data_IF_591006187138
#
_entry.id   IF_591006187138
#
_cell.length_a   1.000
_cell.length_b   1.000
_cell.length_c   1.000
_cell.angle_alpha   90.00
_cell.angle_beta   90.00
_cell.angle_gamma   90.00
#
_symmetry.space_group_name_H-M   'P 1'
#
loop_
_entity.id
_entity.type
_entity.pdbx_description
1 polymer ?
#
# COMPACT_ATOMS: atom_id res chain seq x y z
N UNK A 1 21.79 -13.61 0.55
CA UNK A 1 22.69 -12.64 0.63
C UNK A 1 23.00 -12.04 -0.77
N UNK A 2 22.88 -12.85 -1.53
CA UNK A 2 23.51 -12.70 -2.81
C UNK A 2 22.14 -11.95 -3.72
N UNK A 3 20.87 -12.02 -3.11
CA UNK A 3 19.81 -11.02 -4.01
C UNK A 3 20.21 -9.19 -3.59
N UNK A 4 20.59 -9.40 -2.25
CA UNK A 4 20.52 -7.82 -1.77
C UNK A 4 21.92 -7.24 -2.02
N UNK A 5 22.86 -7.81 -2.60
CA UNK A 5 24.66 -7.36 -2.93
C UNK A 5 23.93 -6.92 -4.32
N UNK A 6 23.33 -7.19 -4.94
CA UNK A 6 23.08 -6.24 -6.70
C UNK A 6 21.67 -5.00 -6.50
N UNK A 7 21.62 -3.99 -5.09
CA UNK A 7 20.53 -3.92 -5.13
C UNK A 7 21.85 -2.25 -4.14
N UNK A 8 21.50 -1.47 -4.56
CA UNK A 8 21.57 -0.05 -3.68
C UNK A 8 20.89 0.09 -2.34
N UNK A 9 21.38 -0.10 -1.19
CA UNK A 9 20.89 1.03 -0.20
C UNK A 9 20.56 2.04 -0.24
N UNK A 10 19.09 2.55 0.67
CA UNK A 10 18.22 1.65 1.33
C UNK A 10 17.19 0.74 0.16
N UNK A 11 17.34 -0.62 0.96
CA UNK A 11 16.20 -1.35 0.20
C UNK A 11 15.14 -1.96 1.12
N UNK A 12 13.80 -1.64 0.46
CA UNK A 12 12.73 -2.45 1.65
C UNK A 12 12.67 -4.10 1.49
N UNK A 13 13.08 -4.78 2.38
CA UNK A 13 12.35 -6.00 2.55
C UNK A 13 10.98 -6.33 3.12
N UNK A 14 10.23 -7.33 2.39
CA UNK A 14 8.75 -7.14 2.42
C UNK A 14 8.57 -9.15 2.65
N UNK A 15 8.38 -9.69 3.26
CA UNK A 15 7.15 -10.86 3.15
C UNK A 15 6.39 -11.32 2.54
N UNK A 16 6.57 -12.34 1.75
CA UNK A 16 5.58 -12.45 0.33
C UNK A 16 4.28 -12.75 0.67
N UNK A 17 4.37 -12.80 1.95
CA UNK A 17 2.88 -12.61 2.77
C UNK A 17 2.56 -12.12 4.19
N UNK A 18 1.60 -11.17 3.97
CA UNK A 18 1.59 -10.29 5.33
C UNK A 18 0.82 -9.31 5.56
N UNK A 19 0.28 -8.73 6.71
CA UNK A 19 -0.44 -7.35 6.56
C UNK A 19 -0.31 -6.40 7.99
N UNK A 20 -0.79 -5.14 8.05
CA UNK A 20 -0.57 -4.09 8.52
C UNK A 20 0.70 -3.82 8.67
N UNK A 21 1.85 -4.08 7.76
CA UNK A 21 3.00 -3.90 7.81
C UNK A 21 4.02 -4.55 8.35
N UNK A 22 3.83 -5.51 9.25
CA UNK A 22 4.42 -6.57 9.93
C UNK A 22 5.66 -7.06 9.34
N UNK A 23 7.21 -7.44 9.55
CA UNK A 23 8.08 -7.78 9.09
C UNK A 23 9.02 -7.33 7.52
N UNK A 24 7.99 -5.97 7.10
CA UNK A 24 8.61 -5.20 6.70
C UNK A 24 9.36 -4.32 7.01
N UNK A 25 11.35 -4.53 6.91
CA UNK A 25 12.26 -3.94 7.09
C UNK A 25 12.70 -2.91 6.18
N UNK A 26 13.53 -1.84 6.75
CA UNK A 26 14.48 -0.72 5.80
C UNK A 26 15.73 -1.27 5.83
N UNK A 27 16.13 -1.66 5.15
CA UNK A 27 17.74 -2.49 4.98
C UNK A 27 18.39 -0.93 4.40
N UNK A 28 19.13 -0.16 5.34
CA UNK A 28 19.56 0.82 5.12
C UNK A 28 21.00 0.90 4.86
N UNK A 29 21.97 -0.71 5.36
CA UNK A 29 23.16 -1.29 4.59
C UNK A 29 23.17 -2.76 5.27
N UNK A 30 24.58 -3.14 4.48
CA UNK A 30 24.88 -4.72 4.55
C UNK A 30 24.54 -5.35 5.93
N UNK A 31 24.81 -4.60 6.90
CA UNK A 31 24.64 -5.52 8.45
C UNK A 31 23.42 -5.50 8.65
N UNK A 32 22.32 -4.41 8.41
CA UNK A 32 20.84 -4.62 8.79
C UNK A 32 20.41 -5.66 7.55
N UNK A 33 20.95 -5.61 6.75
CA UNK A 33 20.42 -7.22 5.78
C UNK A 33 20.73 -7.94 6.12
N UNK A 34 21.97 -8.23 6.52
CA UNK A 34 22.45 -9.57 7.12
C UNK A 34 21.46 -10.13 8.29
N UNK A 35 21.55 -9.42 9.21
CA UNK A 35 20.46 -9.34 10.51
C UNK A 35 18.95 -10.07 10.13
N UNK A 36 18.73 -9.03 9.55
CA UNK A 36 17.00 -9.13 8.99
C UNK A 36 16.82 -10.59 8.05
N UNK A 37 17.87 -11.02 7.10
CA UNK A 37 17.76 -12.48 6.45
C UNK A 37 18.55 -13.13 7.42
N UNK A 38 19.12 -13.60 8.47
CA UNK A 38 19.30 -14.19 9.51
C UNK A 38 18.06 -14.69 9.98
N UNK A 39 17.15 -13.83 10.56
CA UNK A 39 15.92 -13.78 11.19
C UNK A 39 15.21 -13.98 10.58
N UNK A 40 14.75 -13.60 9.26
CA UNK A 40 13.91 -14.47 8.35
C UNK A 40 14.22 -16.14 8.06
N UNK A 41 14.90 -16.30 8.14
CA UNK A 41 15.51 -17.76 8.21
C UNK A 41 15.75 -18.23 9.17
N UNK A 42 15.78 -18.09 10.60
CA UNK A 42 14.63 -19.10 11.88
C UNK A 42 13.60 -18.94 12.18
N UNK A 43 13.14 -17.95 11.27
CA UNK A 43 11.32 -18.49 11.22
C UNK A 43 10.61 -19.37 9.58
N UNK A 44 11.58 -19.83 8.79
CA UNK A 44 11.15 -20.46 7.78
C UNK A 44 10.70 -19.97 6.46
N UNK A 45 10.39 -18.60 6.66
CA UNK A 45 9.75 -17.89 5.92
C UNK A 45 10.37 -17.21 4.96
N UNK A 46 10.74 -18.53 4.26
CA UNK A 46 11.76 -18.34 2.56
C UNK A 46 11.52 -17.59 1.52
N UNK A 47 9.85 -17.14 1.80
CA UNK A 47 9.31 -16.45 0.14
C UNK A 47 9.42 -14.81 0.67
N UNK A 48 10.39 -13.92 0.58
CA UNK A 48 10.28 -12.40 0.83
C UNK A 48 10.90 -11.49 -0.77
N UNK A 49 9.98 -10.16 -0.91
CA UNK A 49 10.96 -9.55 -2.16
C UNK A 49 11.81 -8.36 -1.82
N UNK A 50 12.61 -7.91 -2.46
CA UNK A 50 12.97 -6.90 -2.46
C UNK A 50 12.13 -5.12 -3.16
N UNK A 51 12.11 -4.41 -2.61
CA UNK A 51 11.92 -3.40 -3.11
C UNK A 51 12.55 -2.29 -2.94
N UNK A 52 13.53 -1.72 -4.10
CA UNK A 52 14.00 -0.25 -4.14
C UNK A 52 13.34 0.66 -3.21
N UNK A 53 14.15 1.11 -2.10
CA UNK A 53 13.56 2.36 -0.97
C UNK A 53 12.70 3.19 -2.19
N UNK A 54 11.63 3.97 -2.13
CA UNK A 54 10.69 4.68 -2.84
C UNK A 54 11.23 6.04 -2.15
N UNK A 55 11.59 7.26 -2.52
CA UNK A 55 11.79 8.96 -2.02
C UNK A 55 10.67 9.34 -2.46
N UNK A 56 9.77 9.22 -1.39
CA UNK A 56 7.88 9.84 -1.29
C UNK A 56 8.31 10.78 -0.34
N UNK A 57 6.70 12.20 0.03
CA UNK A 57 6.59 12.60 0.85
C UNK A 57 6.51 11.32 2.06
N UNK A 58 6.38 12.18 2.94
CA UNK A 58 6.08 11.34 4.51
C UNK A 58 4.46 10.56 4.27
N UNK A 59 3.94 10.11 3.11
CA UNK A 59 2.90 9.54 2.81
C UNK A 59 2.64 8.48 1.81
N UNK A 60 1.80 7.64 1.78
CA UNK A 60 1.22 7.20 0.66
C UNK A 60 -0.24 7.32 -0.09
N UNK A 61 -0.51 6.85 -0.70
CA UNK A 61 -1.83 7.51 -1.18
C UNK A 61 -2.75 5.62 -0.91
N UNK A 62 -3.95 5.77 -0.34
CA UNK A 62 -4.76 4.86 -0.60
C UNK A 62 -6.05 5.04 -1.50
N UNK A 63 -6.20 4.19 -2.37
CA UNK A 63 -7.64 4.49 -3.22
C UNK A 63 -8.17 2.77 -2.70
N UNK A 64 -9.75 3.61 -2.60
CA UNK A 64 -10.81 2.39 -2.49
C UNK A 64 -11.68 2.09 -3.70
N UNK A 65 -11.20 1.30 -4.31
CA UNK A 65 -12.54 1.12 -5.90
C UNK A 65 -13.25 0.33 -5.27
N UNK A 66 -14.63 0.40 -5.91
CA UNK A 66 -16.19 -0.25 -6.04
C UNK A 66 -16.58 -0.87 -7.03
N UNK A 67 -16.18 -1.70 -7.85
CA UNK A 67 -16.87 -1.85 -9.09
C UNK A 67 -15.90 -1.08 -9.68
N UNK A 68 -16.92 -0.33 -10.54
CA UNK A 68 -15.90 0.65 -11.90
C UNK A 68 -15.53 2.33 -11.04
N UNK A 69 -15.84 2.40 -10.06
CA UNK A 69 -15.99 3.11 -9.04
C UNK A 69 -14.87 3.81 -8.13
N UNK A 70 -14.39 5.07 -8.07
CA UNK A 70 -13.38 5.31 -6.41
C UNK A 70 -14.32 6.02 -5.79
N UNK A 71 -14.51 4.92 -4.67
CA UNK A 71 -15.09 5.94 -3.67
C UNK A 71 -14.29 6.46 -3.19
N UNK A 72 -13.29 6.00 -2.61
CA UNK A 72 -12.27 6.80 -1.49
C UNK A 72 -10.57 7.42 -2.13
N UNK A 73 -10.43 8.37 -2.08
CA UNK A 73 -8.69 8.31 -2.17
C UNK A 73 -8.49 9.09 -1.01
N UNK A 74 -7.03 8.77 -0.30
CA UNK A 74 -6.66 8.84 0.77
C UNK A 74 -5.33 9.09 1.03
N UNK A 75 -4.59 10.07 1.87
CA UNK A 75 -2.89 10.19 2.11
C UNK A 75 -3.20 9.40 3.58
N UNK A 76 -2.33 8.51 3.47
CA UNK A 76 -1.81 8.29 5.27
C UNK A 76 -0.41 8.31 5.47
N UNK A 77 -0.28 9.76 6.29
CA UNK A 77 0.96 9.87 6.64
C UNK A 77 1.67 9.32 7.66
N UNK A 78 3.15 8.88 7.63
CA UNK A 78 4.10 8.55 8.68
C UNK A 78 3.48 9.43 9.57
N UNK A 79 3.19 8.21 11.07
CA UNK A 79 3.76 9.03 12.39
C UNK A 79 5.20 8.63 12.62
N UNK A 80 5.81 8.23 13.38
CA UNK A 80 6.91 8.15 13.74
C UNK A 80 7.55 6.83 12.35
N UNK A 81 8.77 7.37 12.34
CA UNK A 81 9.17 7.07 11.11
C UNK A 81 9.09 6.82 9.68
N UNK A 82 9.15 5.75 8.96
CA UNK A 82 8.77 5.75 7.28
C UNK A 82 7.49 5.08 6.91
N UNK A 83 6.77 4.01 7.63
CA UNK A 83 5.69 3.68 7.27
C UNK A 83 4.33 4.58 7.70
N UNK A 84 3.78 4.18 6.83
CA UNK A 84 2.68 5.13 6.54
C UNK A 84 1.18 4.46 7.57
N UNK A 85 1.24 3.30 8.03
CA UNK A 85 0.04 2.43 8.63
C UNK A 85 -0.87 2.85 9.45
N UNK A 86 -1.54 3.19 9.73
CA UNK A 86 -2.52 3.97 10.95
C UNK A 86 -2.41 3.39 12.10
N UNK A 87 -2.19 2.00 12.07
CA UNK A 87 -1.61 1.02 13.44
C UNK A 87 -0.81 1.66 13.87
N UNK A 88 0.34 2.60 13.28
CA UNK A 88 1.77 2.80 13.99
C UNK A 88 1.71 4.94 14.24
N UNK A 89 0.31 4.72 14.71
CA UNK A 89 -0.22 6.54 14.84
C UNK A 89 0.03 7.66 13.29
N UNK A 90 -0.05 6.67 12.09
CA UNK A 90 -0.49 7.98 11.06
C UNK A 90 -1.78 8.09 11.20
N UNK A 91 -1.83 9.28 10.26
CA UNK A 91 -2.93 10.59 10.24
C UNK A 91 -3.08 10.27 8.69
N UNK A 92 -5.14 10.13 8.58
CA UNK A 92 -5.59 10.36 7.39
C UNK A 92 -6.25 11.36 6.99
N UNK A 93 -5.65 11.86 5.82
CA UNK A 93 -6.70 13.23 5.01
C UNK A 93 -6.74 12.46 3.57
N UNK A 94 -7.80 13.53 3.23
CA UNK A 94 -8.66 13.15 1.67
C UNK A 94 -7.09 13.54 0.33
N UNK A 95 -7.03 12.87 -0.10
CA UNK A 95 -6.03 12.70 -1.47
C UNK A 95 -6.80 13.18 -2.53
N UNK A 96 -6.23 14.52 -3.40
CA UNK A 96 -6.52 15.28 -4.36
C UNK A 96 -5.36 14.83 -5.43
N UNK A 97 -5.80 13.88 -6.23
CA UNK A 97 -4.88 13.61 -7.71
C UNK A 97 -5.54 13.52 -8.62
N UNK A 98 -4.42 14.43 -9.15
CA UNK A 98 -4.75 14.30 -11.02
C UNK A 98 -5.79 13.12 -11.77
N UNK A 99 -6.59 13.82 -12.67
CA UNK A 99 -7.55 13.01 -13.35
C UNK A 99 -6.71 11.40 -14.20
N UNK A 100 -5.60 11.92 -14.35
CA UNK A 100 -4.68 10.91 -15.00
C UNK A 100 -4.68 10.05 -14.33
N UNK A 101 -4.26 9.83 -12.80
CA UNK A 101 -3.38 8.88 -11.75
C UNK A 101 -4.94 8.19 -11.57
N UNK A 102 -6.34 8.42 -11.52
CA UNK A 102 -7.02 8.04 -10.96
C UNK A 102 -7.67 7.34 -12.01
N UNK A 103 -7.35 7.77 -13.16
CA UNK A 103 -7.69 6.61 -14.56
C UNK A 103 -6.48 5.52 -14.07
N UNK A 104 -5.87 5.73 -13.80
CA UNK A 104 -4.75 4.24 -13.87
C UNK A 104 -4.80 4.03 -12.96
N UNK A 105 -5.46 3.89 -11.50
CA UNK A 105 -5.88 3.69 -10.55
C UNK A 105 -6.90 2.77 -10.74
N UNK A 106 -8.06 3.46 -11.91
CA UNK A 106 -9.00 2.39 -11.77
C UNK A 106 -8.48 1.57 -13.13
N UNK A 107 -7.59 1.37 -13.90
CA UNK A 107 -7.36 0.48 -14.77
C UNK A 107 -6.60 -0.98 -14.30
N UNK A 108 -5.81 0.01 -13.18
CA UNK A 108 -5.26 -1.21 -12.10
C UNK A 108 -6.27 -2.16 -11.28
N UNK A 109 -7.22 -1.51 -10.94
CA UNK A 109 -8.24 -2.49 -10.73
C UNK A 109 -8.97 -3.26 -11.23
N UNK A 110 -8.86 -3.13 -12.62
CA UNK A 110 -9.39 -3.28 -14.04
C UNK A 110 -8.47 -4.97 -14.55
N UNK A 111 -7.59 -5.04 -13.61
CA UNK A 111 -6.33 -5.99 -13.69
C UNK A 111 -6.86 -7.32 -12.86
N UNK A 112 -8.02 -7.06 -12.03
CA UNK A 112 -8.30 -8.28 -11.04
C UNK A 112 -9.81 -8.08 -10.95
N UNK A 113 -10.15 -8.93 -10.45
CA UNK A 113 -11.84 -9.85 -9.88
C UNK A 113 -12.34 -8.20 -9.96
N UNK A 114 -13.66 -7.85 -10.39
CA UNK A 114 -14.76 -7.10 -10.00
C UNK A 114 -14.87 -7.12 -8.70
N UNK A 115 -15.11 -5.96 -8.03
CA UNK A 115 -15.12 -6.57 -6.35
C UNK A 115 -14.93 -4.71 -5.77
N UNK A 116 -14.58 -4.90 -4.20
CA UNK A 116 -14.42 -4.23 -3.52
C UNK A 116 -12.61 -4.07 -3.01
N UNK A 117 -12.05 -3.14 -3.78
CA UNK A 117 -10.30 -3.47 -3.88
C UNK A 117 -9.87 -2.54 -3.12
N UNK A 118 -8.83 -2.50 -2.30
CA UNK A 118 -7.81 -0.80 -2.06
C UNK A 118 -6.72 -0.73 -2.75
N UNK A 119 -5.86 -0.17 -3.66
CA UNK A 119 -4.80 0.75 -4.05
C UNK A 119 -3.70 1.29 -3.12
N UNK A 120 -3.06 0.34 -2.94
CA UNK A 120 -1.64 1.36 -2.60
C UNK A 120 -0.82 1.85 -3.70
N UNK A 121 -0.53 3.35 -3.15
CA UNK A 121 0.08 3.75 -4.40
C UNK A 121 0.89 4.92 -3.24
N UNK A 122 2.40 4.78 -4.22
CA UNK A 122 3.59 6.00 -3.68
C UNK A 122 3.56 6.96 -4.47
N UNK A 123 3.73 8.30 -3.89
CA UNK A 123 4.02 9.49 -5.24
C UNK A 123 5.54 8.86 -5.53
N UNK A 124 6.32 9.68 -6.85
CA UNK A 124 7.36 9.63 -7.20
C UNK A 124 7.21 11.30 -8.18
N UNK A 125 8.19 11.57 -8.46
CA UNK A 125 8.85 12.45 -9.55
C UNK A 125 7.87 12.27 -10.97
N UNK A 126 7.89 11.13 -11.33
CA UNK A 126 7.42 10.56 -12.88
C UNK A 126 5.86 10.05 -12.37
N UNK A 127 4.98 10.20 -11.37
CA UNK A 127 3.24 9.57 -11.20
C UNK A 127 3.61 9.21 -9.63
N UNK A 128 2.63 8.18 -9.91
CA UNK A 128 2.03 7.14 -8.99
C UNK A 128 3.07 5.80 -9.27
N UNK A 129 3.82 5.07 -8.27
CA UNK A 129 3.22 3.55 -8.42
C UNK A 129 2.98 2.68 -7.28
N UNK A 130 2.12 1.97 -8.16
CA UNK A 130 1.35 1.09 -7.21
C UNK A 130 2.22 -0.50 -6.61
N UNK A 131 2.15 -0.61 -5.01
CA UNK A 131 2.86 -1.05 -4.82
C UNK A 131 1.96 -2.51 -3.66
N UNK A 132 0.69 -2.51 -3.55
CA UNK A 132 -0.06 -3.31 -3.35
C UNK A 132 -1.64 -2.88 -3.37
N UNK A 133 -2.14 -4.46 -3.72
CA UNK A 133 -3.37 -4.56 -3.93
C UNK A 133 -4.39 -5.74 -2.62
N UNK A 134 -5.12 -4.90 -1.87
CA UNK A 134 -6.00 -5.44 -0.90
C UNK A 134 -7.11 -6.28 -0.89
N UNK A 135 -7.40 -7.04 -1.22
CA UNK A 135 -8.87 -7.87 -2.05
C UNK A 135 -9.55 -7.75 -0.43
N UNK A 136 -8.96 -7.50 0.82
CA UNK A 136 -10.01 -7.42 2.05
C UNK A 136 -9.64 -5.94 2.53
N UNK A 137 -10.18 -4.66 1.68
CA UNK A 137 -9.32 -3.30 2.14
C UNK A 137 -10.43 -2.74 3.05
N UNK A 138 -9.89 -2.82 4.13
CA UNK A 138 -9.99 -1.53 5.46
C UNK A 138 -10.15 -0.04 4.86
N UNK A 139 -11.67 0.06 5.30
CA UNK A 139 -11.74 1.58 5.27
C UNK A 139 -12.18 2.39 6.49
N UNK A 140 -12.36 2.15 7.27
CA UNK A 140 -12.60 2.63 8.80
C UNK A 140 -11.74 4.04 8.77
N UNK A 141 -10.25 4.05 7.90
CA UNK A 141 -9.59 5.40 8.29
C UNK A 141 -9.91 6.28 6.95
N UNK A 142 -10.21 5.99 5.73
CA UNK A 142 -11.28 6.64 5.09
C UNK A 142 -12.81 7.20 5.17
N UNK A 143 -13.50 6.25 6.18
CA UNK A 143 -14.80 6.83 6.51
C UNK A 143 -14.65 7.86 7.32
N UNK A 144 -13.25 8.06 8.17
CA UNK A 144 -13.31 9.12 9.11
C UNK A 144 -13.23 10.62 8.25
N UNK A 145 -12.94 10.78 6.82
CA UNK A 145 -12.59 12.06 5.63
C UNK A 145 -14.00 11.80 5.05
N UNK A 146 -14.74 10.75 4.53
CA UNK A 146 -15.76 10.32 3.74
C UNK A 146 -16.79 10.17 4.41
N UNK A 147 -16.80 10.05 5.62
CA UNK A 147 -18.21 9.30 6.04
C UNK A 147 -18.74 8.21 5.61
N UNK A 148 -20.20 7.87 5.35
CA UNK A 148 -21.00 7.24 4.98
C UNK A 148 -20.73 6.69 2.99
N UNK A 149 -19.85 7.78 2.40
CA UNK A 149 -19.86 7.73 1.30
C UNK A 149 -19.67 5.82 0.38
N UNK A 150 -18.49 5.54 1.41
CA UNK A 150 -17.99 4.39 0.92
C UNK A 150 -19.00 2.92 1.42
N UNK A 151 -19.67 3.06 2.29
CA UNK A 151 -20.81 1.94 2.24
C UNK A 151 -21.86 2.40 1.58
N UNK A 152 -22.21 3.81 1.37
CA UNK A 152 -22.91 4.06 0.13
C UNK A 152 -22.89 3.06 -1.48
N UNK A 153 -21.70 3.94 -1.98
CA UNK A 153 -20.84 3.10 -2.80
C UNK A 153 -21.40 1.39 -3.00
N UNK A 154 -20.61 0.84 -1.91
CA UNK A 154 -20.72 -0.84 -1.48
C UNK A 154 -22.07 -0.72 -1.63
N UNK A 155 -23.41 -0.98 -1.08
CA UNK A 155 -24.56 -1.46 -1.18
C UNK A 155 -25.10 -0.88 -2.63
N UNK A 156 -24.92 0.16 -3.22
CA UNK A 156 -25.61 0.30 -4.92
C UNK A 156 -24.65 -0.52 -5.49
N UNK A 157 -23.43 -0.94 -5.37
CA UNK A 157 -22.26 -2.32 -5.82
C UNK A 157 -22.76 -3.49 -6.03
N UNK A 158 -23.45 -3.69 -4.45
CA UNK A 158 -23.82 -4.84 -4.02
C UNK A 158 -25.46 -5.00 -4.64
N UNK A 159 -25.95 -4.12 -5.50
CA UNK A 159 -27.54 -4.15 -5.73
C UNK A 159 -27.35 -4.42 -7.24
N UNK A 160 -26.46 -4.19 -7.90
CA UNK A 160 -26.03 -4.42 -9.38
C UNK A 160 -25.39 -5.74 -9.50
N UNK A 161 -25.38 -7.03 -8.53
CA UNK A 161 -24.96 -8.23 -8.29
C UNK A 161 -26.11 -9.27 -8.55
N UNK A 162 -26.44 -9.23 -9.13
CA UNK A 162 -27.95 -10.19 -9.42
C UNK A 162 -27.30 -11.75 -9.46
#
# INVERSE_FOLDING_TARGET
>A
LSTADNMEYPVVFKPASGSWGRMISLLENENIAETVFSMNDMVNENSYYLQKYVNRPPRDVRAIVVGDNISATIYRYSGEGWKTNLALGGKVEKAVLPESQLDMLIKVAHLFDPGIIGIDAMETDEGLIVHEINSRVEFKGASKVYGNKIINDIVQYLKTLD
#
